data_IF_908196055422
#
_entry.id   IF_908196055422
#
_cell.length_a   1.000
_cell.length_b   1.000
_cell.length_c   1.000
_cell.angle_alpha   90.00
_cell.angle_beta   90.00
_cell.angle_gamma   90.00
#
_symmetry.space_group_name_H-M   'P 1'
#
loop_
_entity.id
_entity.type
_entity.pdbx_description
1 polymer ?
#
# COMPACT_ATOMS: atom_id res chain seq x y z
N UNK A 1 -19.19 -3.75 -17.29
CA UNK A 1 -18.48 -3.15 -18.06
C UNK A 1 -17.02 -3.12 -18.28
N UNK A 2 -16.33 -3.98 -18.63
CA UNK A 2 -15.29 -4.35 -18.66
C UNK A 2 -13.80 -3.15 -18.30
N UNK A 3 -13.40 -3.48 -17.52
CA UNK A 3 -11.96 -2.08 -17.48
C UNK A 3 -10.89 -2.40 -18.69
N UNK A 4 -10.78 -1.39 -19.02
CA UNK A 4 -10.07 -1.41 -19.74
C UNK A 4 -8.13 -2.02 -19.57
N UNK A 5 -7.58 -3.15 -20.12
CA UNK A 5 -6.76 -3.56 -19.90
C UNK A 5 -5.44 -2.12 -20.08
N UNK A 6 -4.61 -2.46 -19.48
CA UNK A 6 -3.83 -1.34 -19.24
C UNK A 6 -2.67 -1.45 -20.06
N UNK A 7 -2.62 -1.66 -21.69
CA UNK A 7 -1.79 -1.87 -22.24
C UNK A 7 -0.61 -1.52 -21.41
N UNK A 8 0.63 -2.50 -21.36
CA UNK A 8 1.83 -1.44 -21.00
C UNK A 8 2.75 -0.75 -22.67
N UNK A 9 2.89 0.62 -22.27
CA UNK A 9 3.45 1.09 -23.24
C UNK A 9 4.96 0.99 -22.32
N UNK A 10 6.24 0.17 -23.00
CA UNK A 10 7.28 0.44 -22.71
C UNK A 10 7.52 1.56 -22.22
N UNK A 11 7.49 2.66 -21.17
CA UNK A 11 8.01 3.88 -20.52
C UNK A 11 9.21 3.59 -20.71
N UNK A 12 10.02 5.28 -21.18
CA UNK A 12 11.59 4.75 -20.95
C UNK A 12 12.34 4.80 -19.96
N UNK A 13 12.76 3.58 -19.08
CA UNK A 13 14.11 2.94 -18.26
C UNK A 13 13.88 4.06 -17.60
N UNK A 14 13.56 4.73 -16.16
CA UNK A 14 14.10 5.39 -15.39
C UNK A 14 15.21 4.44 -14.65
N UNK A 15 16.75 5.51 -15.07
CA UNK A 15 17.73 4.42 -14.65
C UNK A 15 17.37 4.16 -13.60
N UNK A 16 17.87 2.52 -12.53
CA UNK A 16 18.00 2.55 -11.60
C UNK A 16 18.62 3.53 -10.32
N UNK A 17 19.65 4.36 -10.84
CA UNK A 17 20.71 5.10 -10.65
C UNK A 17 19.82 6.17 -10.06
N UNK A 18 18.26 6.44 -10.21
CA UNK A 18 17.89 7.66 -10.23
C UNK A 18 16.53 7.69 -8.54
N UNK A 19 16.46 6.33 -8.57
CA UNK A 19 15.41 6.19 -7.34
C UNK A 19 16.21 6.25 -5.61
N UNK A 20 16.38 7.25 -5.43
CA UNK A 20 17.27 7.64 -3.97
C UNK A 20 17.13 5.95 -2.85
N UNK A 21 18.53 5.33 -2.44
CA UNK A 21 18.71 4.48 -1.79
C UNK A 21 18.18 4.89 -0.18
N UNK A 22 18.03 6.17 0.07
CA UNK A 22 17.22 6.00 1.11
C UNK A 22 15.19 5.48 0.70
N UNK A 23 14.95 5.82 -0.05
CA UNK A 23 13.51 5.68 0.14
C UNK A 23 13.83 4.08 -0.30
N UNK A 24 14.34 2.99 -0.68
CA UNK A 24 14.63 1.87 -1.27
C UNK A 24 14.68 1.31 0.78
N UNK A 25 15.70 1.90 1.08
CA UNK A 25 16.16 1.14 2.32
C UNK A 25 14.63 1.48 3.87
N UNK A 26 14.10 2.72 3.86
CA UNK A 26 12.97 3.00 4.30
C UNK A 26 11.95 2.02 4.20
N UNK A 27 11.38 1.87 2.78
CA UNK A 27 10.49 0.73 2.28
C UNK A 27 10.70 -0.61 3.37
N UNK A 28 11.82 -1.47 2.70
CA UNK A 28 12.50 -1.82 3.15
C UNK A 28 12.76 -2.36 4.65
N UNK A 29 12.97 -1.43 5.83
CA UNK A 29 12.52 -1.59 6.76
C UNK A 29 11.74 -1.34 7.50
N UNK A 30 10.50 -0.04 6.97
CA UNK A 30 9.29 -0.29 7.49
C UNK A 30 8.36 -2.02 7.31
N UNK A 31 8.41 -2.41 5.84
CA UNK A 31 8.03 -3.74 5.65
C UNK A 31 7.74 -4.82 6.72
N UNK A 32 9.79 -4.83 6.86
CA UNK A 32 10.97 -5.96 7.91
C UNK A 32 10.06 -5.71 9.37
N UNK A 33 9.93 -4.27 9.98
CA UNK A 33 9.33 -4.48 11.09
C UNK A 33 7.41 -4.75 10.84
N UNK A 34 6.94 -4.19 9.76
CA UNK A 34 5.76 -5.21 9.63
C UNK A 34 4.99 -6.31 9.51
N UNK A 35 6.58 -7.36 8.56
CA UNK A 35 6.37 -8.59 9.36
C UNK A 35 6.96 -8.98 10.57
N UNK A 36 7.77 -8.78 11.31
CA UNK A 36 8.01 -9.02 12.34
C UNK A 36 6.86 -8.87 13.49
N UNK A 37 6.24 -8.02 13.28
CA UNK A 37 5.17 -7.43 14.25
C UNK A 37 3.89 -8.58 13.64
N UNK A 38 3.76 -9.21 12.50
CA UNK A 38 2.83 -10.11 11.89
C UNK A 38 2.02 -9.38 11.68
N UNK A 39 1.97 -8.43 11.03
CA UNK A 39 0.56 -7.32 10.06
C UNK A 39 0.98 -7.84 8.58
N UNK A 40 2.39 -8.19 8.11
CA UNK A 40 2.59 -9.19 6.87
C UNK A 40 2.98 -10.64 7.03
N UNK A 41 2.34 -11.09 5.85
CA UNK A 41 2.89 -12.39 6.00
C UNK A 41 2.94 -12.81 4.22
N UNK A 42 4.28 -13.71 4.10
CA UNK A 42 4.63 -13.85 2.69
C UNK A 42 4.73 -12.83 1.93
N UNK A 43 3.41 -13.25 0.88
CA UNK A 43 3.43 -11.67 -0.37
C UNK A 43 2.02 -10.86 0.22
N UNK A 44 1.50 -11.47 1.08
CA UNK A 44 0.54 -10.45 1.38
C UNK A 44 1.02 -9.07 1.54
N UNK A 45 -0.23 -8.05 1.45
CA UNK A 45 0.34 -6.45 1.41
C UNK A 45 1.11 -5.86 0.41
N UNK A 46 1.42 -4.70 0.99
CA UNK A 46 2.15 -3.76 0.18
C UNK A 46 2.57 -2.15 0.72
N UNK A 47 3.55 -1.49 0.47
CA UNK A 47 3.67 -0.55 0.80
C UNK A 47 3.85 0.36 -0.41
N UNK A 48 3.97 1.97 -0.19
CA UNK A 48 4.35 2.35 -1.02
C UNK A 48 4.73 4.23 -0.31
N UNK A 49 5.85 4.90 -0.90
CA UNK A 49 5.97 6.03 -0.57
C UNK A 49 5.96 7.28 -2.16
N UNK A 50 5.54 8.20 -2.12
CA UNK A 50 5.34 9.53 -2.81
C UNK A 50 7.21 9.81 -2.93
N UNK A 51 7.38 10.13 -3.94
CA UNK A 51 9.05 10.55 -4.58
C UNK A 51 8.66 11.55 -5.27
N UNK A 52 9.18 12.75 -5.09
CA UNK A 52 9.49 14.12 -5.94
C UNK A 52 10.72 13.72 -6.63
N UNK A 53 10.89 13.65 -8.46
CA UNK A 53 11.99 13.17 -9.00
C UNK A 53 11.86 14.46 -9.95
N UNK A 54 12.92 14.63 -10.29
CA UNK A 54 13.05 15.64 -11.23
C UNK A 54 11.94 15.84 -12.58
N UNK A 55 11.35 14.63 -12.96
CA UNK A 55 10.45 14.41 -13.90
C UNK A 55 9.52 14.50 -13.46
N UNK A 56 8.95 15.22 -12.28
CA UNK A 56 7.74 14.80 -11.65
C UNK A 56 7.35 13.84 -10.64
N UNK A 57 6.00 14.00 -10.10
CA UNK A 57 5.88 13.32 -9.00
C UNK A 57 5.37 11.73 -9.25
N UNK A 58 6.24 10.61 -8.71
CA UNK A 58 6.27 9.26 -8.43
C UNK A 58 5.77 8.95 -7.52
N UNK A 59 5.20 7.39 -7.58
CA UNK A 59 4.97 6.71 -6.48
C UNK A 59 5.54 5.11 -6.83
N UNK A 60 6.80 5.30 -5.93
CA UNK A 60 7.50 3.83 -5.44
C UNK A 60 6.98 3.06 -4.48
N UNK A 61 6.45 1.71 -5.12
CA UNK A 61 5.51 1.08 -4.89
C UNK A 61 6.24 -0.72 -5.02
N UNK A 62 5.67 -1.52 -3.94
CA UNK A 62 6.48 -3.26 -3.88
C UNK A 62 5.33 -3.69 -4.96
N UNK A 63 6.22 -4.40 -5.44
CA UNK A 63 5.88 -5.36 -6.32
C UNK A 63 5.07 -6.57 -6.22
N UNK A 64 3.90 -7.11 -7.31
CA UNK A 64 3.41 -7.86 -7.53
C UNK A 64 4.06 -9.03 -6.71
N UNK A 65 3.82 -10.01 -5.77
CA UNK A 65 4.45 -11.67 -5.17
C UNK A 65 6.08 -11.34 -4.42
N UNK A 66 6.18 -9.93 -4.23
CA UNK A 66 7.52 -9.65 -3.54
C UNK A 66 7.35 -10.14 -1.58
N UNK A 67 8.52 -10.35 -1.46
CA UNK A 67 8.33 -10.74 -0.16
C UNK A 67 8.74 -9.87 0.80
N UNK A 68 7.58 -8.88 1.77
CA UNK A 68 7.69 -7.90 2.43
C UNK A 68 8.88 -8.03 3.84
N UNK A 69 9.11 -9.16 4.21
CA UNK A 69 10.32 -9.44 5.08
C UNK A 69 11.65 -9.52 4.37
N UNK A 70 11.86 -9.01 3.71
CA UNK A 70 13.40 -9.11 2.69
C UNK A 70 13.58 -8.41 1.37
N UNK A 71 12.88 -6.95 1.23
CA UNK A 71 12.88 -6.11 0.22
C UNK A 71 14.12 -5.39 -0.41
N UNK A 72 14.51 -5.75 -1.50
CA UNK A 72 15.51 -5.10 -2.23
C UNK A 72 14.20 -3.77 -3.61
N UNK A 73 15.60 -3.68 -3.85
CA UNK A 73 15.53 -2.58 -5.06
C UNK A 73 14.14 -3.01 -6.32
N UNK A 74 15.01 -4.94 -6.89
CA UNK A 74 14.51 -5.24 -7.47
C UNK A 74 12.82 -5.76 -7.21
N UNK A 75 12.54 -5.55 -6.04
CA UNK A 75 10.89 -6.18 -5.66
C UNK A 75 10.45 -4.94 -5.61
N UNK A 76 10.66 -3.28 -5.90
CA UNK A 76 10.36 -1.95 -5.88
C UNK A 76 9.48 -1.99 -8.01
N UNK A 77 8.65 -1.22 -7.68
CA UNK A 77 8.50 -0.47 -8.91
C UNK A 77 7.90 1.36 -8.96
N UNK A 78 8.69 2.20 -10.01
CA UNK A 78 7.99 3.49 -9.73
C UNK A 78 7.33 3.77 -11.21
N UNK A 79 5.82 4.38 -10.57
CA UNK A 79 4.41 4.28 -10.87
C UNK A 79 4.33 6.01 -11.06
N UNK A 80 4.14 6.39 -12.33
CA UNK A 80 3.71 7.90 -12.34
C UNK A 80 2.60 8.01 -11.59
N UNK A 81 2.99 9.27 -10.80
CA UNK A 81 1.45 9.38 -10.06
C UNK A 81 -0.15 9.97 -10.92
N UNK A 82 0.46 10.37 -11.45
CA UNK A 82 -0.82 10.85 -12.60
C UNK A 82 -1.65 9.53 -13.58
N UNK A 83 -1.01 9.12 -14.25
CA UNK A 83 -1.17 8.27 -15.52
C UNK A 83 -1.46 6.84 -14.41
N UNK A 84 -1.11 6.44 -13.63
CA UNK A 84 -0.65 5.13 -12.66
C UNK A 84 0.40 4.32 -13.98
N UNK A 85 0.69 4.66 -14.82
CA UNK A 85 1.79 3.95 -15.69
C UNK A 85 2.89 3.84 -15.63
N UNK A 86 3.35 2.29 -15.05
CA UNK A 86 4.80 1.68 -14.72
C UNK A 86 5.72 2.27 -15.60
N UNK A 87 6.72 2.70 -14.97
CA UNK A 87 7.72 3.66 -15.25
C UNK A 87 9.40 2.95 -14.85
N UNK A 88 9.02 2.44 -14.18
CA UNK A 88 10.17 1.18 -13.64
C UNK A 88 9.78 -0.09 -13.34
N UNK A 89 10.93 -1.15 -13.31
CA UNK A 89 10.15 -2.14 -12.68
C UNK A 89 9.31 -3.30 -12.82
N UNK A 90 8.67 -4.11 -12.79
CA UNK A 90 7.92 -5.08 -13.00
C UNK A 90 6.37 -4.78 -12.78
N UNK A 91 5.47 -6.01 -12.56
CA UNK A 91 4.19 -5.51 -12.56
C UNK A 91 4.01 -4.66 -10.66
N UNK A 92 3.14 -3.59 -10.59
CA UNK A 92 3.03 -3.25 -9.32
C UNK A 92 2.13 -4.31 -8.84
N UNK A 93 2.02 -3.85 -7.20
CA UNK A 93 1.04 -4.56 -6.59
C UNK A 93 -0.49 -4.49 -7.39
N UNK A 94 -1.16 -5.43 -7.26
CA UNK A 94 -2.09 -5.77 -7.98
C UNK A 94 -3.58 -4.34 -7.10
N UNK A 95 -3.23 -3.85 -5.87
CA UNK A 95 -3.22 -2.90 -5.20
C UNK A 95 -2.91 -1.62 -5.13
N UNK A 96 -2.26 -1.52 -6.71
CA UNK A 96 -1.65 -0.21 -7.37
C UNK A 96 -2.66 0.82 -7.32
N UNK A 97 -3.72 0.71 -8.03
CA UNK A 97 -4.51 1.51 -8.12
C UNK A 97 -5.17 1.85 -6.61
N UNK A 98 -5.54 1.12 -6.03
CA UNK A 98 -6.08 1.97 -4.75
C UNK A 98 -4.71 2.95 -4.35
N UNK A 99 -3.53 2.24 -4.09
CA UNK A 99 -2.70 3.33 -3.26
C UNK A 99 -2.80 4.68 -4.50
N UNK A 100 -2.93 4.69 -5.24
CA UNK A 100 -3.23 5.94 -6.12
C UNK A 100 -4.51 6.81 -5.79
N UNK A 101 -5.43 5.91 -5.71
CA UNK A 101 -6.77 7.01 -5.22
C UNK A 101 -6.67 7.41 -3.78
N UNK A 102 -6.15 6.54 -2.78
CA UNK A 102 -5.67 6.98 -1.43
C UNK A 102 -4.57 8.83 -1.67
N UNK A 103 -3.46 8.57 -2.97
CA UNK A 103 -2.88 9.43 -2.78
C UNK A 103 -3.21 10.72 -3.60
N UNK A 104 -4.32 10.74 -4.19
CA UNK A 104 -5.17 11.79 -5.53
C UNK A 104 -6.04 11.92 -4.17
N UNK A 105 -6.67 11.73 -3.42
CA UNK A 105 -8.03 11.74 -2.41
C UNK A 105 -7.21 12.73 -1.27
N UNK A 106 -5.66 12.06 -0.73
CA UNK A 106 -5.35 13.19 0.29
C UNK A 106 -3.57 13.23 -0.11
N UNK A 107 -3.64 14.74 -0.50
CA UNK A 107 -2.43 15.33 -1.27
C UNK A 107 -1.09 15.43 0.13
N UNK A 108 -1.42 15.27 1.16
CA UNK A 108 -0.64 15.41 2.01
C UNK A 108 0.04 13.90 2.79
N UNK A 109 -0.62 12.85 2.48
CA UNK A 109 0.02 11.44 2.46
C UNK A 109 0.94 11.15 2.07
N UNK A 110 2.17 11.21 2.87
CA UNK A 110 3.37 10.41 1.81
C UNK A 110 3.51 9.14 1.67
N UNK A 111 3.14 8.13 2.59
CA UNK A 111 3.45 6.84 2.35
C UNK A 111 2.36 5.93 2.94
N UNK A 112 1.77 4.74 2.57
CA UNK A 112 1.00 4.03 2.42
C UNK A 112 1.17 2.49 2.98
N UNK A 113 0.89 2.06 4.34
CA UNK A 113 0.95 1.02 4.47
C UNK A 113 -0.24 0.30 4.42
N UNK A 114 -0.32 -0.66 3.60
CA UNK A 114 -1.34 -1.73 3.47
C UNK A 114 -0.78 -3.24 3.98
N UNK A 115 -1.78 -3.57 5.01
CA UNK A 115 -1.18 -4.89 5.50
C UNK A 115 -2.10 -5.94 5.68
N UNK A 116 -2.44 -7.07 5.88
CA UNK A 116 -3.33 -7.87 6.96
C UNK A 116 -3.36 -8.97 8.14
N UNK A 117 -3.33 -8.17 9.08
CA UNK A 117 -3.12 -8.53 10.40
C UNK A 117 -4.60 -9.64 10.90
N UNK A 118 -4.05 -10.98 10.79
CA UNK A 118 -4.47 -12.46 11.04
C UNK A 118 -5.60 -12.24 12.01
N UNK A 119 -5.61 -11.64 13.25
CA UNK A 119 -6.14 -11.43 14.22
C UNK A 119 -7.39 -10.11 13.84
N UNK A 120 -7.25 -9.63 12.94
CA UNK A 120 -7.80 -8.73 12.43
C UNK A 120 -9.07 -9.02 11.61
N UNK A 121 -8.31 -10.01 10.43
CA UNK A 121 -8.93 -10.66 9.50
C UNK A 121 -9.65 -11.37 9.85
N UNK A 122 -9.40 -12.52 10.95
CA UNK A 122 -10.10 -13.57 11.98
C UNK A 122 -11.58 -12.57 12.51
N UNK A 123 -11.13 -11.69 12.90
CA UNK A 123 -12.49 -10.58 13.68
C UNK A 123 -13.25 -9.89 12.52
N UNK A 124 -12.91 -9.33 11.35
CA UNK A 124 -14.10 -9.21 10.07
C UNK A 124 -14.27 -10.17 9.88
N UNK A 125 -13.87 -11.61 9.10
CA UNK A 125 -14.69 -12.70 8.96
C UNK A 125 -15.85 -13.44 9.77
N UNK A 126 -15.68 -12.86 11.48
CA UNK A 126 -16.49 -13.10 12.68
C UNK A 126 -17.95 -12.48 12.88
N UNK A 127 -17.58 -11.29 12.14
CA UNK A 127 -18.11 -9.86 12.27
C UNK A 127 -18.96 -9.59 11.19
N UNK A 128 -18.31 -10.07 10.19
CA UNK A 128 -19.25 -9.31 8.58
C UNK A 128 -20.70 -9.89 8.72
N UNK A 129 -21.05 -11.34 9.08
CA UNK A 129 -22.61 -11.48 9.00
C UNK A 129 -23.52 -11.28 10.18
N UNK A 130 -22.62 -10.21 10.71
CA UNK A 130 -23.78 -9.27 11.66
C UNK A 130 -23.95 -8.02 10.93
N UNK A 131 -25.47 -7.64 11.27
CA UNK A 131 -25.94 -6.82 10.83
C UNK A 131 -25.21 -5.23 11.59
N UNK A 132 -24.75 -5.48 12.47
CA UNK A 132 -23.98 -4.39 13.66
C UNK A 132 -22.72 -4.22 13.36
N UNK A 133 -21.93 -4.82 12.29
CA UNK A 133 -20.89 -5.64 12.70
C UNK A 133 -19.43 -4.04 12.20
N UNK A 134 -19.97 -2.71 11.68
CA UNK A 134 -19.17 -2.38 11.83
C UNK A 134 -19.15 -1.00 12.93
N UNK A 135 -20.14 -0.96 13.55
CA UNK A 135 -20.47 -0.55 14.91
C UNK A 135 -19.41 -1.38 15.78
N UNK A 136 -19.72 -2.70 16.17
CA UNK A 136 -18.96 -3.53 16.70
C UNK A 136 -17.36 -3.54 16.71
N UNK A 137 -17.28 -3.61 15.78
CA UNK A 137 -15.88 -3.02 15.21
C UNK A 137 -14.58 -1.92 15.50
N UNK A 138 -15.59 -1.21 15.84
CA UNK A 138 -15.40 0.17 16.10
C UNK A 138 -15.64 0.57 17.63
N UNK A 139 -16.51 -0.31 18.35
CA UNK A 139 -16.37 -0.13 19.39
C UNK A 139 -15.75 -0.84 20.56
N UNK A 140 -14.91 -1.82 19.89
CA UNK A 140 -14.08 -2.52 20.21
C UNK A 140 -13.07 -1.91 21.59
N UNK A 141 -13.22 -2.58 22.62
CA UNK A 141 -12.85 -2.21 24.07
C UNK A 141 -11.32 -1.97 24.23
N UNK A 142 -10.36 -1.11 23.36
CA UNK A 142 -9.03 -0.72 23.38
C UNK A 142 -8.34 0.61 23.96
N UNK A 143 -7.77 0.45 24.86
CA UNK A 143 -7.16 2.22 25.64
C UNK A 143 -7.24 3.06 24.32
N UNK A 144 -6.75 3.10 23.55
CA UNK A 144 -6.23 4.03 22.40
C UNK A 144 -7.37 3.97 21.50
N UNK A 145 -8.46 3.48 21.74
CA UNK A 145 -9.43 3.22 20.41
C UNK A 145 -10.06 4.69 20.39
N UNK A 146 -10.66 5.34 21.30
CA UNK A 146 -10.81 6.79 21.54
C UNK A 146 -9.75 8.09 20.64
N UNK A 147 -8.45 7.80 21.00
CA UNK A 147 -7.69 8.57 20.17
C UNK A 147 -7.62 8.09 18.72
N UNK A 148 -7.68 6.60 19.01
CA UNK A 148 -7.67 6.39 16.77
C UNK A 148 -8.39 6.56 16.20
N UNK A 149 -9.72 6.69 16.71
CA UNK A 149 -10.88 6.93 15.86
C UNK A 149 -10.73 8.36 15.20
N UNK A 150 -10.69 9.19 16.61
CA UNK A 150 -10.57 10.63 16.18
C UNK A 150 -9.26 11.05 14.97
N UNK A 151 -8.53 10.53 14.71
CA UNK A 151 -7.46 10.29 14.18
C UNK A 151 -7.49 9.56 12.75
N UNK A 152 -7.64 8.38 12.54
CA UNK A 152 -7.57 7.64 11.48
C UNK A 152 -8.81 8.02 10.60
N UNK A 153 -10.06 7.89 10.71
CA UNK A 153 -11.36 7.84 9.86
C UNK A 153 -11.20 6.48 9.64
N UNK A 154 -12.73 6.15 9.47
CA UNK A 154 -13.01 5.07 8.67
C UNK A 154 -13.17 5.06 7.56
N UNK A 155 -12.44 4.17 6.85
CA UNK A 155 -12.99 3.93 5.24
C UNK A 155 -13.98 2.26 5.42
N UNK A 156 -15.30 2.71 5.22
CA UNK A 156 -16.34 0.91 5.23
C UNK A 156 -15.46 0.32 3.97
N UNK A 157 -15.26 -0.99 4.80
CA UNK A 157 -15.49 -1.96 3.13
C UNK A 157 -16.09 -2.01 2.42
N UNK A 158 -15.36 -2.06 1.28
CA UNK A 158 -15.91 -2.09 0.13
C UNK A 158 -16.99 -3.44 -0.24
N UNK A 159 -18.00 -3.21 -0.45
CA UNK A 159 -18.44 -4.40 -0.87
C UNK A 159 -18.48 -5.08 -2.28
#
# INVERSE_FOLDING_TARGET
>A
MPFPCFHQRQGRDIALAALPSSIVRELAEVCREAWHGGMLAGCNGNASCRWQSPEGERIVITRSGAAKGRLTLRDLCVLDARSGATLYGGPSSSEGLMHLEVYAARPRCGAILHTHPRQLLALALKLERQPDWQERFLKLPVFESGVWRARLGYAPAFE
#
